data_IF_978891829547
#
_entry.id   IF_978891829547
#
_cell.length_a   1.000
_cell.length_b   1.000
_cell.length_c   1.000
_cell.angle_alpha   90.00
_cell.angle_beta   90.00
_cell.angle_gamma   90.00
#
_symmetry.space_group_name_H-M   'P 1'
#
loop_
_entity.id
_entity.type
_entity.pdbx_description
1 polymer ?
#
# COMPACT_ATOMS: atom_id res chain seq x y z
N UNK A 1 2.23 -85.79 -20.16
CA UNK A 1 3.11 -84.92 -20.25
C UNK A 1 2.88 -83.33 -19.20
N UNK A 2 1.71 -83.23 -18.31
CA UNK A 2 2.11 -82.67 -16.65
C UNK A 2 2.43 -80.94 -17.06
N UNK A 3 1.45 -80.61 -17.08
CA UNK A 3 1.42 -79.93 -15.50
C UNK A 3 2.20 -78.41 -15.05
N UNK A 4 1.78 -77.37 -14.88
CA UNK A 4 1.34 -76.56 -13.82
C UNK A 4 1.76 -75.20 -14.15
N UNK A 5 0.87 -74.55 -14.18
CA UNK A 5 0.50 -73.19 -13.37
C UNK A 5 1.78 -72.61 -12.19
N UNK A 6 1.61 -71.18 -12.50
CA UNK A 6 2.34 -70.22 -11.06
C UNK A 6 1.35 -69.12 -11.58
N UNK A 7 0.66 -68.67 -10.76
CA UNK A 7 -0.47 -67.25 -10.53
C UNK A 7 0.83 -66.49 -9.73
N UNK A 8 1.36 -65.34 -10.41
CA UNK A 8 1.33 -64.51 -9.03
C UNK A 8 0.78 -62.99 -8.99
N UNK A 9 -0.15 -62.87 -8.80
CA UNK A 9 -0.81 -61.16 -7.99
C UNK A 9 -0.04 -60.68 -7.77
N UNK A 10 0.32 -59.22 -7.66
CA UNK A 10 1.08 -58.66 -6.83
C UNK A 10 0.96 -57.36 -7.30
N UNK A 11 0.07 -56.66 -6.59
CA UNK A 11 0.03 -54.91 -6.32
C UNK A 11 0.20 -53.84 -7.43
N UNK A 12 -1.14 -53.60 -7.78
CA UNK A 12 -1.32 -52.00 -7.90
C UNK A 12 -0.85 -50.86 -6.76
N UNK A 13 0.35 -50.54 -7.33
CA UNK A 13 0.28 -49.06 -6.65
C UNK A 13 -0.22 -47.95 -7.85
N UNK A 14 -1.22 -47.56 -7.23
CA UNK A 14 -2.09 -46.45 -8.01
C UNK A 14 -1.10 -45.23 -6.89
N UNK A 15 -0.10 -44.45 -8.09
CA UNK A 15 0.41 -43.04 -7.49
C UNK A 15 -0.56 -42.31 -7.32
N UNK A 16 -1.15 -41.98 -6.49
CA UNK A 16 -2.51 -40.69 -6.79
C UNK A 16 -1.15 -39.56 -6.12
N UNK A 17 -0.46 -38.97 -7.55
CA UNK A 17 0.04 -37.62 -6.97
C UNK A 17 -0.93 -36.49 -6.41
N UNK A 18 -1.39 -36.41 -5.46
CA UNK A 18 -2.09 -35.31 -4.83
C UNK A 18 -1.46 -33.97 -4.55
N UNK A 19 -1.85 -33.27 -5.60
CA UNK A 19 -1.87 -31.56 -4.75
C UNK A 19 -0.59 -31.39 -4.12
N UNK A 20 0.33 -30.82 -4.43
CA UNK A 20 0.62 -29.51 -3.92
C UNK A 20 0.88 -28.54 -4.56
N UNK A 21 -0.74 -27.55 -5.30
CA UNK A 21 -0.90 -26.31 -5.64
C UNK A 21 -0.60 -26.21 -3.88
N UNK A 22 0.90 -25.36 -3.66
CA UNK A 22 0.38 -24.56 -2.72
C UNK A 22 -0.41 -23.43 -2.81
N UNK A 23 -1.22 -22.48 -1.74
CA UNK A 23 -1.89 -21.66 -1.88
C UNK A 23 -1.05 -20.38 -2.33
N UNK A 24 -1.94 -19.94 -4.03
CA UNK A 24 -1.12 -18.54 -4.34
C UNK A 24 -0.55 -17.87 -3.47
N UNK A 25 0.48 -17.47 -3.31
CA UNK A 25 0.53 -15.93 -2.77
C UNK A 25 -0.32 -15.13 -3.03
N UNK A 26 -1.28 -14.74 -2.17
CA UNK A 26 -2.32 -13.72 -2.14
C UNK A 26 -1.47 -12.70 -2.96
N UNK A 27 -2.04 -12.93 -4.77
CA UNK A 27 -2.10 -12.02 -5.75
C UNK A 27 -3.14 -11.00 -5.35
N UNK A 28 -2.73 -10.13 -4.97
CA UNK A 28 -2.92 -8.86 -4.34
C UNK A 28 -3.90 -8.63 -6.06
N UNK A 29 -5.18 -8.76 -5.90
CA UNK A 29 -5.42 -8.16 -6.93
C UNK A 29 -5.34 -7.06 -7.90
N UNK A 30 -4.42 -7.19 -8.63
CA UNK A 30 -3.45 -5.60 -9.11
C UNK A 30 -4.87 -4.87 -9.59
N UNK A 31 -5.11 -4.21 -8.56
CA UNK A 31 -6.01 -3.12 -8.38
C UNK A 31 -5.03 -1.76 -9.31
N UNK A 32 -5.51 -1.42 -10.74
CA UNK A 32 -4.59 -1.15 -11.64
C UNK A 32 -5.17 0.69 -10.76
N UNK A 33 -4.47 1.43 -10.36
CA UNK A 33 -4.24 2.66 -10.05
C UNK A 33 -3.71 3.51 -10.74
N UNK A 34 -4.06 4.82 -11.17
CA UNK A 34 -3.29 6.02 -11.60
C UNK A 34 -2.91 7.17 -10.05
N UNK A 35 -1.85 6.82 -9.98
CA UNK A 35 -1.43 7.25 -8.67
C UNK A 35 -1.37 9.18 -8.36
N UNK A 36 -1.28 9.04 -9.70
CA UNK A 36 -1.50 10.87 -10.19
C UNK A 36 -2.56 11.44 -9.93
N UNK A 37 -4.24 10.69 -10.48
CA UNK A 37 -4.92 10.66 -9.96
C UNK A 37 -5.71 10.02 -8.71
N UNK A 38 -5.52 8.94 -8.32
CA UNK A 38 -6.41 8.86 -7.30
C UNK A 38 -5.51 8.80 -6.22
N UNK A 39 -4.69 9.60 -5.89
CA UNK A 39 -3.99 10.19 -4.54
C UNK A 39 -3.62 11.71 -4.69
N UNK A 40 -4.77 12.15 -4.00
CA UNK A 40 -4.69 13.94 -3.95
C UNK A 40 -4.06 14.17 -3.07
N UNK A 41 -2.99 14.85 -2.99
CA UNK A 41 -2.48 15.57 -2.04
C UNK A 41 -2.79 17.18 -1.59
N UNK A 42 -3.54 17.33 -1.00
CA UNK A 42 -3.73 19.08 -0.85
C UNK A 42 -3.06 19.15 0.54
N UNK A 43 -2.99 21.08 0.39
CA UNK A 43 -2.46 21.50 2.01
C UNK A 43 -2.59 22.99 1.87
N UNK A 44 -3.45 23.30 2.89
CA UNK A 44 -3.70 24.12 3.57
C UNK A 44 -2.64 25.06 4.29
N UNK A 45 -2.50 26.66 4.37
CA UNK A 45 -1.77 27.10 4.73
C UNK A 45 -2.68 27.63 6.74
N UNK A 46 -2.37 27.58 7.46
CA UNK A 46 -2.50 28.12 8.60
C UNK A 46 -1.87 29.42 8.85
N UNK A 47 -2.37 30.12 10.00
CA UNK A 47 -1.57 31.17 10.98
C UNK A 47 -0.71 30.68 11.18
N UNK A 48 0.44 31.96 10.87
CA UNK A 48 2.05 32.59 11.28
C UNK A 48 1.91 32.59 12.89
N UNK A 49 2.87 31.52 13.26
CA UNK A 49 3.34 31.76 14.60
C UNK A 49 4.10 32.62 14.74
N UNK A 50 4.35 33.13 15.93
CA UNK A 50 5.36 34.06 16.69
C UNK A 50 6.80 34.51 16.44
N UNK A 51 6.87 32.96 15.96
CA UNK A 51 8.60 32.53 15.42
C UNK A 51 8.77 32.56 14.20
N UNK A 52 7.63 33.34 12.98
CA UNK A 52 7.50 33.73 11.57
C UNK A 52 7.64 32.63 11.12
N UNK A 53 7.52 31.01 11.68
CA UNK A 53 6.96 29.82 10.67
C UNK A 53 5.34 29.65 10.46
N UNK A 54 5.13 28.83 9.93
CA UNK A 54 3.75 28.73 9.55
C UNK A 54 3.43 27.43 9.24
N UNK A 55 1.75 26.86 10.29
CA UNK A 55 1.32 25.45 10.00
C UNK A 55 0.94 25.28 8.59
N UNK A 56 1.43 24.04 8.20
CA UNK A 56 1.26 23.62 6.78
C UNK A 56 -0.21 22.04 7.32
N UNK A 57 -1.58 22.38 6.98
CA UNK A 57 -2.04 20.80 7.25
C UNK A 57 -2.04 20.50 5.49
N UNK A 58 -1.45 19.37 5.61
CA UNK A 58 -1.40 17.74 5.14
C UNK A 58 -2.56 17.13 4.82
N UNK A 59 -2.98 17.10 3.79
CA UNK A 59 -4.09 15.85 3.88
C UNK A 59 -4.07 14.71 2.48
N UNK A 60 -3.80 13.76 2.62
CA UNK A 60 -3.30 12.72 1.39
C UNK A 60 -4.44 11.57 1.43
N UNK A 61 -5.74 12.11 0.66
CA UNK A 61 -7.32 11.28 0.11
C UNK A 61 -6.93 10.57 -0.65
N UNK A 62 -7.54 9.20 -0.80
CA UNK A 62 -7.56 7.99 -1.49
C UNK A 62 -8.81 8.31 -2.33
N UNK A 63 -8.98 8.53 -3.26
CA UNK A 63 -10.26 8.82 -4.34
C UNK A 63 -10.39 7.61 -5.76
N UNK A 64 -9.73 6.76 -5.67
CA UNK A 64 -9.63 5.53 -6.34
C UNK A 64 -11.10 4.98 -6.38
N UNK A 65 -11.31 4.68 -7.53
CA UNK A 65 -13.34 4.20 -7.91
C UNK A 65 -12.98 2.73 -7.47
N UNK A 66 -12.29 2.00 -7.10
CA UNK A 66 -12.26 0.62 -7.25
C UNK A 66 -12.32 -0.10 -8.74
N UNK A 67 -12.24 -1.77 -8.29
CA UNK A 67 -12.99 -2.30 -9.60
C UNK A 67 -14.61 -2.18 -9.77
N UNK A 68 -15.08 -1.55 -10.80
CA UNK A 68 -16.57 -1.92 -11.28
C UNK A 68 -16.79 -3.02 -11.37
N UNK A 69 -15.56 -3.80 -12.42
CA UNK A 69 -16.26 -5.44 -12.70
C UNK A 69 -17.06 -6.08 -11.02
N UNK A 70 -15.82 -6.49 -10.54
CA UNK A 70 -16.42 -6.70 -9.22
C UNK A 70 -17.30 -6.27 -7.42
N UNK A 71 -17.05 -5.02 -7.76
CA UNK A 71 -17.59 -3.87 -7.22
C UNK A 71 -16.65 -3.90 -5.85
N UNK A 72 -15.42 -4.12 -5.69
CA UNK A 72 -14.46 -4.40 -4.72
C UNK A 72 -13.75 -2.75 -4.55
N UNK A 73 -14.01 -1.96 -3.32
CA UNK A 73 -13.45 -0.75 -3.44
C UNK A 73 -11.54 -0.84 -3.17
N UNK A 74 -11.24 0.31 -3.46
CA UNK A 74 -10.20 0.42 -3.79
C UNK A 74 -8.97 0.86 -2.40
N UNK A 75 -7.83 0.39 -2.19
CA UNK A 75 -7.00 0.48 -1.13
C UNK A 75 -5.42 0.57 -1.49
N UNK A 76 -5.23 1.79 -0.87
CA UNK A 76 -3.74 1.58 -1.99
C UNK A 76 -3.06 2.09 -0.46
N UNK A 77 -1.79 1.59 -0.10
CA UNK A 77 -0.96 0.99 0.61
C UNK A 77 0.74 1.65 0.47
N UNK A 78 1.21 1.58 1.55
CA UNK A 78 2.70 1.83 1.47
C UNK A 78 3.46 3.32 0.63
N UNK A 79 2.21 3.95 0.83
CA UNK A 79 2.56 4.93 0.17
C UNK A 79 4.00 6.05 0.54
N UNK A 80 4.80 6.33 -0.60
CA UNK A 80 6.15 7.08 -0.43
C UNK A 80 5.70 8.45 -1.16
N UNK A 81 5.77 9.40 -0.66
CA UNK A 81 5.69 10.76 -0.73
C UNK A 81 7.48 10.73 -1.21
N UNK A 82 7.96 11.80 -2.37
CA UNK A 82 8.70 12.63 -2.16
C UNK A 82 8.72 13.79 -1.02
N UNK A 83 9.44 14.10 -0.30
CA UNK A 83 9.80 14.94 0.74
C UNK A 83 10.50 16.01 0.93
N UNK A 84 11.73 15.77 -0.28
CA UNK A 84 13.06 16.71 -0.33
C UNK A 84 13.74 16.68 1.51
N UNK A 85 14.34 17.83 1.92
CA UNK A 85 14.93 18.41 2.63
C UNK A 85 13.58 18.28 3.70
N UNK A 86 12.41 17.85 4.04
CA UNK A 86 11.17 18.00 4.93
C UNK A 86 12.00 17.98 6.50
N UNK A 87 11.62 19.18 6.82
CA UNK A 87 12.37 19.66 8.17
C UNK A 87 11.16 20.32 8.94
N UNK A 88 10.25 20.04 9.75
CA UNK A 88 9.54 20.57 10.80
C UNK A 88 10.06 21.11 12.03
N UNK A 89 9.59 22.36 12.55
CA UNK A 89 9.77 22.99 13.68
C UNK A 89 9.43 22.05 14.70
N UNK A 90 8.14 22.35 14.81
CA UNK A 90 7.05 21.10 15.33
C UNK A 90 7.16 19.70 14.86
N UNK A 91 7.68 18.48 15.63
CA UNK A 91 7.53 17.34 15.26
C UNK A 91 6.51 16.45 14.82
N UNK A 92 6.50 15.81 13.80
CA UNK A 92 5.43 15.70 13.03
C UNK A 92 5.20 13.71 13.83
N UNK A 93 4.21 13.48 14.08
CA UNK A 93 3.82 11.87 14.73
C UNK A 93 4.99 10.93 13.38
N UNK A 94 5.74 10.39 14.00
CA UNK A 94 6.61 9.33 13.09
C UNK A 94 5.59 7.97 12.09
N UNK A 95 4.39 7.58 13.49
CA UNK A 95 3.53 6.85 12.94
C UNK A 95 2.49 7.47 11.82
N UNK A 96 2.52 8.95 11.59
CA UNK A 96 2.18 9.39 10.41
C UNK A 96 2.71 10.05 9.27
N UNK A 97 3.75 10.45 9.87
CA UNK A 97 5.00 10.92 8.50
C UNK A 97 6.00 10.45 9.01
N UNK A 98 7.23 9.81 8.27
CA UNK A 98 8.72 9.47 8.61
C UNK A 98 9.62 9.44 7.78
N UNK A 99 10.70 9.89 7.71
CA UNK A 99 11.46 9.74 6.57
C UNK A 99 12.19 8.38 6.50
N UNK A 100 12.30 7.80 5.33
CA UNK A 100 12.90 6.43 4.78
C UNK A 100 13.75 6.19 5.02
N UNK A 101 14.31 7.35 3.56
CA UNK A 101 15.68 7.70 3.68
C UNK A 101 15.52 9.05 2.84
N UNK A 102 17.29 9.35 2.81
CA UNK A 102 17.04 11.39 2.23
C UNK A 102 15.99 11.85 1.34
N UNK A 103 15.08 12.62 1.29
CA UNK A 103 14.08 12.63 0.02
C UNK A 103 12.93 12.11 0.13
N UNK A 104 12.92 10.98 0.45
CA UNK A 104 11.55 9.89 0.60
C UNK A 104 11.11 9.88 2.19
N UNK A 105 9.53 10.02 2.04
CA UNK A 105 8.90 9.72 3.05
C UNK A 105 8.00 8.93 3.16
N UNK A 106 7.83 8.09 4.80
CA UNK A 106 6.45 6.67 4.27
C UNK A 106 5.32 7.70 5.20
N UNK A 107 4.00 7.63 4.67
CA UNK A 107 3.01 7.96 4.99
C UNK A 107 1.98 7.25 6.02
N UNK A 108 1.75 7.18 7.03
CA UNK A 108 0.63 6.29 7.89
C UNK A 108 1.10 5.26 8.29
N UNK A 109 2.18 4.70 8.43
CA UNK A 109 3.28 3.87 8.38
C UNK A 109 3.44 2.97 7.67
N UNK A 110 3.15 2.70 6.50
CA UNK A 110 2.95 1.95 5.29
C UNK A 110 1.22 1.11 5.04
N UNK A 111 0.42 1.44 5.77
CA UNK A 111 -0.49 1.21 6.50
C UNK A 111 -1.39 1.56 5.29
N UNK A 112 -3.02 0.88 4.78
CA UNK A 112 -4.17 1.02 3.98
C UNK A 112 -4.44 2.32 4.07
N UNK A 113 -4.92 3.14 3.40
CA UNK A 113 -5.73 4.58 3.00
C UNK A 113 -6.86 4.01 1.89
N UNK A 114 -8.39 3.64 3.21
CA UNK A 114 -9.62 2.65 2.25
C UNK A 114 -10.10 3.89 1.13
N UNK A 115 -10.37 3.70 0.05
CA UNK A 115 -11.47 4.37 -0.47
C UNK A 115 -12.34 5.85 -0.04
N UNK A 116 -11.93 6.92 -0.45
CA UNK A 116 -12.83 8.25 0.21
C UNK A 116 -12.51 8.28 1.61
N UNK A 117 -11.57 7.54 1.80
CA UNK A 117 -10.43 7.67 2.93
C UNK A 117 -9.17 9.05 2.90
N UNK A 118 -8.80 9.80 3.94
CA UNK A 118 -7.82 10.19 3.63
C UNK A 118 -6.57 10.19 4.99
N UNK A 119 -5.58 10.13 5.12
CA UNK A 119 -4.09 10.74 6.12
C UNK A 119 -4.27 12.18 5.84
N UNK A 120 -4.53 12.54 7.28
CA UNK A 120 -4.04 14.10 7.53
C UNK A 120 -2.65 14.31 8.63
N UNK A 121 -1.87 15.18 8.41
CA UNK A 121 -0.86 15.68 9.15
C UNK A 121 -0.55 17.37 9.38
N UNK A 122 -0.20 17.69 10.17
CA UNK A 122 0.26 19.08 10.24
C UNK A 122 1.81 19.27 10.63
N UNK A 123 2.36 19.98 9.65
CA UNK A 123 3.55 20.20 9.51
C UNK A 123 4.09 22.04 9.75
N UNK A 124 5.20 22.53 10.63
CA UNK A 124 5.50 23.86 11.07
C UNK A 124 6.34 23.85 10.35
N UNK A 125 6.33 25.11 9.07
CA UNK A 125 7.72 25.03 8.12
C UNK A 125 7.51 26.62 8.25
N UNK A 126 9.18 27.37 7.45
CA UNK A 126 9.18 28.92 7.70
C UNK A 126 8.66 28.30 5.59
N UNK A 127 8.90 27.41 5.08
CA UNK A 127 8.45 27.46 3.95
C UNK A 127 7.56 26.12 3.68
N UNK A 128 6.52 26.20 2.49
CA UNK A 128 5.88 25.30 1.82
C UNK A 128 6.56 23.95 1.72
N UNK A 129 6.39 22.82 2.15
CA UNK A 129 7.40 21.57 1.39
C UNK A 129 6.38 21.19 0.15
N UNK A 130 7.16 21.04 -1.10
CA UNK A 130 6.47 20.25 -1.98
C UNK A 130 6.66 18.73 -2.12
N UNK A 131 5.11 18.32 -2.05
CA UNK A 131 4.87 17.28 -1.38
C UNK A 131 4.40 16.18 -2.93
N UNK A 132 4.76 15.15 -3.04
CA UNK A 132 4.07 13.94 -4.86
C UNK A 132 4.34 12.99 -4.15
N UNK A 133 3.51 12.17 -4.79
CA UNK A 133 4.03 10.77 -4.93
C UNK A 133 4.85 10.29 -5.49
N UNK A 134 5.71 9.45 -5.25
CA UNK A 134 6.54 8.46 -5.55
C UNK A 134 6.39 6.96 -6.09
N UNK A 135 6.00 6.57 -5.26
CA UNK A 135 5.09 5.32 -5.11
C UNK A 135 4.13 5.20 -4.59
N UNK A 136 3.28 4.13 -4.81
CA UNK A 136 2.18 3.14 -3.77
C UNK A 136 1.87 1.92 -4.02
N UNK A 137 1.48 0.49 -3.32
CA UNK A 137 0.94 -0.55 -3.56
C UNK A 137 -0.70 -0.18 -3.51
N UNK A 138 -0.84 -1.11 -4.68
CA UNK A 138 -2.76 -0.64 -4.90
C UNK A 138 -3.11 -2.04 -5.22
N UNK A 139 -4.08 -2.27 -4.12
CA UNK A 139 -4.97 -3.64 -4.51
C UNK A 139 -6.53 -3.05 -3.89
N UNK A 140 -7.64 -4.21 -3.90
CA UNK A 140 -8.89 -4.56 -3.96
C UNK A 140 -9.08 -4.65 -2.74
N UNK A 141 -9.82 -4.00 -1.66
CA UNK A 141 -10.23 -4.15 -0.40
C UNK A 141 -10.91 -5.33 -0.13
N UNK A 142 -11.39 -6.10 0.60
CA UNK A 142 -12.12 -7.79 1.57
C UNK A 142 -13.66 -6.63 1.48
#
# INVERSE_FOLDING_TARGET
>A
MTTARSVAVLMAAVLVASALSGPPAFAAADAHCDLQKDLLITQSLGEPQSDGSSMYRVTVTNQCAGDERTGRPCVISRIRLQCGNFRSVIPVDPKVLRVVVPGVCLLNAGHSIPQDRNVSFVYTSYVRENLYVLSATCGLGR
#
